data_IF_666152826746
#
_entry.id   IF_666152826746
#
_cell.length_a   1.000
_cell.length_b   1.000
_cell.length_c   1.000
_cell.angle_alpha   90.00
_cell.angle_beta   90.00
_cell.angle_gamma   90.00
#
_symmetry.space_group_name_H-M   'P 1'
#
loop_
_entity.id
_entity.type
_entity.pdbx_description
1 polymer ?
#
# COMPACT_ATOMS: atom_id res chain seq x y z
N UNK A 1 5.45 -10.09 -4.03
CA UNK A 1 5.67 -9.02 -3.45
C UNK A 1 5.21 -8.64 -2.09
N UNK A 2 5.67 -7.95 -1.49
CA UNK A 2 5.07 -7.06 -0.09
C UNK A 2 5.27 -5.79 0.01
N UNK A 3 3.60 -5.26 0.43
CA UNK A 3 3.47 -4.00 0.88
C UNK A 3 3.74 -3.98 2.44
N UNK A 4 5.00 -3.27 3.00
CA UNK A 4 5.47 -2.62 4.48
C UNK A 4 4.35 -1.62 5.02
N UNK A 5 4.17 -0.91 4.19
CA UNK A 5 3.31 0.22 4.57
C UNK A 5 2.51 0.74 2.89
N UNK A 6 1.54 0.64 3.60
CA UNK A 6 0.70 2.20 2.84
C UNK A 6 0.35 3.42 3.91
N UNK A 7 0.45 4.60 3.53
CA UNK A 7 0.46 5.87 3.77
C UNK A 7 -0.68 6.78 3.80
N UNK A 8 -1.34 7.24 4.45
CA UNK A 8 -1.94 8.72 4.11
C UNK A 8 -1.18 9.92 4.85
N UNK A 9 -1.93 9.84 5.64
CA UNK A 9 -1.51 10.78 6.69
C UNK A 9 -0.85 10.18 8.34
N UNK A 10 -1.18 8.97 8.29
CA UNK A 10 -0.37 8.04 8.72
C UNK A 10 -0.19 6.24 8.70
N UNK A 11 0.71 5.61 8.79
CA UNK A 11 -0.27 4.09 8.58
C UNK A 11 -1.50 3.72 8.61
N UNK A 12 -1.90 2.98 7.28
CA UNK A 12 -3.09 2.44 7.24
C UNK A 12 -3.01 1.10 7.67
N UNK A 13 -2.11 0.29 6.92
CA UNK A 13 -2.08 -1.23 6.81
C UNK A 13 -1.57 -1.38 8.36
N UNK A 14 -2.60 -2.43 9.36
CA UNK A 14 -1.52 -2.54 10.51
C UNK A 14 -0.18 -3.69 10.78
N UNK A 15 -0.26 -4.27 9.84
CA UNK A 15 0.52 -5.36 9.29
C UNK A 15 1.13 -5.56 7.93
N UNK A 16 2.31 -5.66 7.62
CA UNK A 16 3.31 -5.96 6.44
C UNK A 16 2.01 -7.08 5.66
N UNK A 17 1.34 -6.45 4.29
CA UNK A 17 0.73 -7.43 3.57
C UNK A 17 1.66 -8.44 2.57
N UNK A 18 1.28 -9.83 2.54
CA UNK A 18 2.11 -10.15 1.63
C UNK A 18 1.11 -10.41 0.31
N UNK A 19 1.67 -10.13 -0.81
CA UNK A 19 0.97 -10.33 -2.01
C UNK A 19 0.98 -11.79 -3.08
N UNK A 20 -0.16 -12.51 -3.51
CA UNK A 20 0.40 -13.27 -4.59
C UNK A 20 0.67 -12.59 -5.88
N UNK A 21 1.04 -13.64 -6.52
CA UNK A 21 0.98 -12.73 -8.06
C UNK A 21 -0.36 -12.93 -8.29
N UNK A 22 -0.86 -12.09 -9.35
CA UNK A 22 -2.61 -11.63 -9.70
C UNK A 22 -3.77 -11.60 -8.39
N UNK A 23 -3.16 -11.70 -6.80
CA UNK A 23 -3.94 -11.48 -6.36
C UNK A 23 -4.54 -9.85 -5.84
N UNK A 24 -5.32 -9.69 -5.66
CA UNK A 24 -6.20 -8.63 -4.90
C UNK A 24 -6.68 -8.55 -3.60
N UNK A 25 -6.03 -7.25 -2.84
CA UNK A 25 -6.14 -7.36 -1.22
C UNK A 25 -6.73 -5.95 -1.23
N UNK A 26 -8.04 -6.26 -0.64
CA UNK A 26 -9.23 -4.94 0.15
C UNK A 26 -8.54 -5.10 1.22
N UNK A 27 -8.09 -3.17 1.31
CA UNK A 27 -7.34 -2.66 2.60
C UNK A 27 -8.63 -1.67 3.07
N UNK A 28 -9.31 -2.01 4.65
CA UNK A 28 -10.18 -0.84 4.85
C UNK A 28 -9.68 0.31 5.63
N UNK A 29 -9.76 1.27 5.17
CA UNK A 29 -9.45 2.34 5.67
C UNK A 29 -10.48 3.46 6.70
N UNK A 30 -9.95 3.23 7.89
CA UNK A 30 -10.51 4.37 8.58
C UNK A 30 -10.66 6.32 8.21
N UNK A 31 -9.88 6.39 7.36
CA UNK A 31 -10.07 7.85 6.97
C UNK A 31 -10.33 7.92 5.45
N UNK A 32 -11.00 8.92 5.44
CA UNK A 32 -11.06 9.21 3.42
C UNK A 32 -9.56 10.21 3.21
N UNK A 33 -9.00 9.85 2.55
CA UNK A 33 -8.00 10.66 2.16
C UNK A 33 -7.79 11.06 0.59
N UNK A 34 -6.97 12.26 -0.30
CA UNK A 34 -7.29 12.24 -1.63
C UNK A 34 -6.26 11.86 -1.79
N UNK A 35 -5.05 10.90 -0.78
CA UNK A 35 -3.86 10.07 -1.50
C UNK A 35 -3.72 9.06 -0.27
N UNK A 36 -2.94 8.28 -1.44
CA UNK A 36 -2.27 7.43 -0.71
C UNK A 36 -0.92 6.91 -1.24
N UNK A 37 0.06 7.31 -0.28
CA UNK A 37 1.58 6.39 -0.30
C UNK A 37 1.78 4.86 -0.44
N UNK A 38 1.66 4.35 -0.97
CA UNK A 38 2.00 2.42 -1.18
C UNK A 38 3.61 2.55 -1.48
N UNK A 39 4.24 2.07 -0.12
CA UNK A 39 5.79 1.11 -0.56
C UNK A 39 5.30 0.01 -0.92
N UNK A 40 5.82 -0.91 -2.35
CA UNK A 40 5.97 -2.01 -2.90
C UNK A 40 7.23 -2.84 -2.24
N UNK A 41 8.00 -3.51 -1.96
CA UNK A 41 9.27 -4.81 -1.89
C UNK A 41 8.81 -5.82 -2.56
N UNK A 42 9.76 -5.62 -3.71
CA UNK A 42 10.17 -7.56 -4.22
C UNK A 42 10.73 -8.33 -3.78
N UNK A 43 10.76 -9.49 -4.16
CA UNK A 43 11.59 -10.80 -3.64
C UNK A 43 13.07 -10.35 -3.80
N UNK A 44 13.20 -9.60 -4.74
CA UNK A 44 15.38 -9.09 -4.82
C UNK A 44 15.42 -8.19 -3.98
N UNK A 45 14.13 -7.60 -3.00
CA UNK A 45 14.31 -6.30 -2.18
C UNK A 45 14.87 -5.21 -2.86
N UNK A 46 14.05 -4.84 -3.49
CA UNK A 46 13.71 -3.74 -4.42
C UNK A 46 12.47 -2.86 -3.73
N UNK A 47 12.94 -1.86 -3.59
CA UNK A 47 11.53 -0.61 -3.37
C UNK A 47 10.72 0.25 -4.00
N UNK A 48 9.85 0.02 -4.56
CA UNK A 48 8.95 0.73 -4.88
C UNK A 48 8.02 1.53 -4.47
N UNK A 49 8.08 3.37 -4.52
CA UNK A 49 7.04 4.08 -4.10
C UNK A 49 6.47 4.70 -4.70
N UNK A 50 4.82 4.38 -4.72
CA UNK A 50 4.07 4.79 -5.66
C UNK A 50 2.91 5.91 -4.53
N UNK A 51 2.65 6.70 -5.19
CA UNK A 51 1.66 7.55 -4.62
C UNK A 51 0.46 7.75 -5.93
N UNK A 52 -0.56 7.35 -5.14
CA UNK A 52 -2.11 7.01 -6.17
C UNK A 52 -3.10 7.98 -5.49
N UNK A 53 -3.25 8.80 -6.33
CA UNK A 53 -4.53 10.03 -6.04
C UNK A 53 -5.73 9.04 -6.50
N UNK A 54 -6.41 9.62 -5.06
CA UNK A 54 -8.13 9.18 -6.00
C UNK A 54 -8.49 10.52 -6.27
N UNK A 55 -8.70 10.31 -8.03
CA UNK A 55 -9.80 11.30 -8.41
C UNK A 55 -10.90 11.22 -8.17
N UNK A 56 -12.09 12.05 -7.76
CA UNK A 56 -13.20 12.31 -6.83
C UNK A 56 -13.99 12.49 -8.59
#
# INVERSE_FOLDING_TARGET
ITIPEIKAKSKVNKETLLLAPWSSQSITTTVVVNSYTVTLIDDSGNYLNETVKIEN
#
